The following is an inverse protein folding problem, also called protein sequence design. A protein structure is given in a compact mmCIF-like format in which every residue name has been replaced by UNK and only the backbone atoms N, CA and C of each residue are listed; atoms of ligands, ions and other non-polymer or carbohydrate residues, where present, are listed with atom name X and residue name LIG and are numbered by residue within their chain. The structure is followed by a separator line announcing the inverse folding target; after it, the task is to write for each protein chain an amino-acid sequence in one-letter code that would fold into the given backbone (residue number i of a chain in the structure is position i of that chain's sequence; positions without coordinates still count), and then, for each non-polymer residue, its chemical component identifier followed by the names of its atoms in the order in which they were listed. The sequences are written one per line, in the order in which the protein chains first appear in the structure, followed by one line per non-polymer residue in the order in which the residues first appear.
data_IF_142804549049
#
_entry.id   IF_142804549049
#
_cell.length_a   1.000
_cell.length_b   1.000
_cell.length_c   1.000
_cell.angle_alpha   90.00
_cell.angle_beta   90.00
_cell.angle_gamma   90.00
#
_symmetry.space_group_name_H-M   'P 1'
#
loop_
_entity.id
_entity.type
_entity.pdbx_description
1 polymer ?
#
# COMPACT_ATOMS: atom_id res chain seq x y z
N UNK A 1 55.95 -2.75 -32.23
CA UNK A 1 56.81 -1.28 -31.96
C UNK A 1 56.11 -0.28 -31.11
N UNK A 2 56.23 0.52 -29.64
CA UNK A 2 55.83 1.63 -29.39
C UNK A 2 54.28 1.29 -28.74
N UNK A 3 53.46 2.32 -28.26
CA UNK A 3 54.12 2.55 -27.33
C UNK A 3 52.63 3.02 -25.78
N UNK A 4 52.98 2.83 -24.95
CA UNK A 4 51.86 3.26 -23.67
C UNK A 4 52.07 4.99 -23.35
N UNK A 5 50.77 5.61 -22.03
CA UNK A 5 49.60 6.28 -22.99
C UNK A 5 50.25 7.64 -22.63
N UNK A 6 49.06 9.09 -22.37
CA UNK A 6 49.16 9.89 -21.89
C UNK A 6 47.53 10.25 -20.94
N UNK A 7 47.89 10.53 -19.84
CA UNK A 7 46.81 10.43 -18.38
C UNK A 7 46.60 11.95 -18.17
N UNK A 8 45.76 12.68 -18.38
CA UNK A 8 45.72 13.87 -17.76
C UNK A 8 45.10 14.34 -16.20
N UNK A 9 45.84 14.14 -15.02
CA UNK A 9 45.23 14.52 -13.97
C UNK A 9 45.52 16.08 -13.94
N UNK A 10 43.99 16.83 -13.58
CA UNK A 10 43.86 18.05 -13.47
C UNK A 10 43.89 18.77 -11.96
N UNK A 11 44.89 18.82 -10.93
CA UNK A 11 44.91 18.91 -9.49
C UNK A 11 44.70 20.80 -9.86
N UNK A 12 43.58 20.98 -9.41
CA UNK A 12 43.26 22.66 -8.93
C UNK A 12 43.52 22.69 -7.15
N UNK A 13 44.13 23.61 -6.69
CA UNK A 13 44.26 23.56 -5.32
C UNK A 13 44.31 25.18 -5.21
N UNK A 14 43.62 25.81 -4.54
CA UNK A 14 43.76 27.17 -3.87
C UNK A 14 42.88 27.25 -2.58
N UNK A 15 43.29 27.88 -1.44
CA UNK A 15 42.78 28.11 0.06
C UNK A 15 42.05 29.86 -0.56
N UNK A 16 41.41 30.43 0.12
CA UNK A 16 41.82 31.43 1.43
C UNK A 16 40.61 32.14 2.41
N UNK A 17 41.01 32.35 3.07
CA UNK A 17 40.04 32.66 4.31
C UNK A 17 39.51 34.18 4.13
N UNK A 18 38.27 34.33 4.94
CA UNK A 18 38.29 35.72 5.80
C UNK A 18 36.72 35.56 6.82
N UNK A 19 36.88 36.52 8.18
CA UNK A 19 35.77 35.97 8.97
C UNK A 19 34.99 37.31 8.16
N UNK A 20 33.63 37.06 8.79
CA UNK A 20 31.99 38.27 8.84
C UNK A 20 31.10 37.51 9.16
N UNK A 21 30.22 37.72 10.27
CA UNK A 21 30.26 38.38 11.31
C UNK A 21 29.35 37.97 12.88
N UNK A 22 29.13 38.67 13.95
CA UNK A 22 27.98 38.67 14.55
C UNK A 22 27.00 39.61 14.50
N UNK A 23 25.66 39.10 15.00
CA UNK A 23 24.45 39.99 14.70
C UNK A 23 23.09 39.03 14.10
N UNK A 24 22.28 39.03 14.21
CA UNK A 24 21.71 40.02 15.41
C UNK A 24 20.26 38.93 15.85
N UNK A 25 19.82 40.17 17.01
CA UNK A 25 18.70 39.45 17.92
C UNK A 25 17.67 39.22 17.54
N UNK A 26 16.59 38.27 18.22
CA UNK A 26 15.40 38.27 18.54
C UNK A 26 14.50 37.94 17.91
N UNK A 27 13.92 36.62 17.72
CA UNK A 27 12.93 36.29 16.39
C UNK A 27 12.29 34.48 16.87
N UNK A 28 12.11 34.83 18.66
CA UNK A 28 11.81 33.61 18.58
C UNK A 28 10.38 33.45 18.67
N UNK A 29 9.71 33.05 17.21
CA UNK A 29 8.67 33.02 16.90
C UNK A 29 7.59 32.00 17.63
N UNK A 30 6.65 31.58 17.98
CA UNK A 30 5.82 30.47 18.80
C UNK A 30 5.70 29.95 17.90
N UNK A 31 6.85 28.78 17.31
CA UNK A 31 6.32 27.54 16.71
C UNK A 31 5.43 26.54 16.98
N UNK A 32 4.21 27.09 16.95
CA UNK A 32 3.29 26.76 17.77
C UNK A 32 3.56 24.92 17.78
N UNK A 33 4.21 23.84 18.63
CA UNK A 33 4.10 22.65 18.68
C UNK A 33 3.54 21.83 17.76
N UNK A 34 4.11 21.80 16.69
CA UNK A 34 3.44 20.80 15.85
C UNK A 34 3.03 19.04 16.27
N UNK A 35 1.78 19.31 16.72
CA UNK A 35 1.50 18.02 17.72
C UNK A 35 1.96 17.10 17.13
N UNK A 36 1.49 15.65 17.92
CA UNK A 36 2.15 14.49 17.69
C UNK A 36 1.84 14.00 16.29
N UNK A 37 2.98 13.77 15.30
CA UNK A 37 3.23 13.83 13.81
C UNK A 37 2.24 12.45 13.65
N UNK A 38 0.59 12.36 13.34
CA UNK A 38 -0.52 11.71 13.21
C UNK A 38 -0.31 10.11 12.44
N UNK A 39 1.02 10.11 12.11
CA UNK A 39 1.11 8.56 11.33
C UNK A 39 1.93 8.03 11.69
N UNK A 40 3.15 8.11 13.26
CA UNK A 40 3.65 7.46 14.31
C UNK A 40 3.28 6.98 15.19
N UNK A 41 2.30 6.74 15.68
CA UNK A 41 0.69 5.86 15.92
C UNK A 41 1.29 4.75 16.56
N UNK A 42 1.10 4.16 17.32
CA UNK A 42 1.80 2.47 17.37
C UNK A 42 0.40 2.13 17.26
N UNK A 43 0.44 0.64 16.42
CA UNK A 43 -0.95 -0.17 16.02
C UNK A 43 -1.26 -0.39 17.68
N UNK A 44 -2.96 -0.01 18.06
CA UNK A 44 -3.47 0.15 19.18
C UNK A 44 -3.53 -1.95 19.13
N UNK A 45 -3.61 -1.97 20.53
CA UNK A 45 -3.53 -3.35 20.66
C UNK A 45 -5.07 -4.05 20.28
N UNK A 46 -5.29 -5.38 19.81
CA UNK A 46 -6.31 -5.60 19.78
C UNK A 46 -6.64 -6.64 17.81
N UNK A 47 -7.27 -6.95 18.21
CA UNK A 47 -7.59 -7.49 16.15
C UNK A 47 -7.86 -6.33 15.69
N UNK A 48 -7.87 -6.08 14.62
CA UNK A 48 -8.23 -5.26 13.11
C UNK A 48 -9.60 -5.58 13.29
N UNK A 49 -11.02 -5.17 13.36
CA UNK A 49 -12.29 -4.73 13.04
C UNK A 49 -13.12 -4.71 12.09
N UNK A 50 -11.54 -4.30 11.08
CA UNK A 50 -12.19 -3.52 10.06
C UNK A 50 -11.36 -2.58 9.08
N UNK A 51 -10.91 -2.26 7.76
CA UNK A 51 -10.21 -1.11 7.22
C UNK A 51 -11.33 -0.16 6.36
N UNK A 52 -10.92 0.79 6.36
CA UNK A 52 -11.39 1.91 5.68
C UNK A 52 -9.86 2.45 4.55
N UNK A 53 -10.10 2.28 3.24
CA UNK A 53 -9.20 2.52 1.84
C UNK A 53 -9.00 4.20 1.61
N UNK A 54 -8.69 5.26 1.38
CA UNK A 54 -9.46 6.08 0.54
C UNK A 54 -8.00 6.05 -0.53
N UNK A 55 -7.91 5.54 -1.67
CA UNK A 55 -6.76 5.28 -2.85
C UNK A 55 -7.01 6.72 -3.63
N UNK A 56 -5.68 7.29 -4.34
CA UNK A 56 -5.43 7.77 -5.62
C UNK A 56 -4.95 6.86 -5.85
N UNK A 57 -5.75 6.14 -7.03
CA UNK A 57 -4.54 4.98 -7.60
C UNK A 57 -4.30 5.59 -9.39
N UNK A 58 -2.90 5.69 -9.65
CA UNK A 58 -2.81 5.47 -10.98
C UNK A 58 -2.26 4.31 -11.57
N UNK A 59 -3.03 4.00 -12.98
CA UNK A 59 -2.63 2.88 -13.54
C UNK A 59 -2.53 3.16 -14.89
N UNK A 60 -1.43 2.75 -15.62
CA UNK A 60 -0.97 2.22 -16.66
C UNK A 60 0.43 3.72 -16.82
N UNK A 61 0.64 4.40 -15.61
CA UNK A 61 0.76 6.18 -16.43
C UNK A 61 -0.01 6.90 -16.53
N UNK A 62 -0.93 6.41 -17.27
CA UNK A 62 -2.04 7.39 -18.30
C UNK A 62 -2.79 7.78 -17.27
N UNK A 63 -3.83 7.27 -16.15
CA UNK A 63 -4.88 6.73 -15.49
C UNK A 63 -4.93 7.14 -14.13
N UNK A 64 -5.33 8.08 -13.90
CA UNK A 64 -5.62 8.47 -12.52
C UNK A 64 -7.01 8.17 -12.01
N UNK A 65 -7.23 8.12 -11.00
CA UNK A 65 -8.65 7.27 -10.34
C UNK A 65 -8.68 7.37 -8.75
N UNK A 66 -10.23 7.93 -8.08
CA UNK A 66 -10.16 7.47 -6.39
C UNK A 66 -10.59 6.18 -6.04
N UNK A 67 -9.87 5.08 -5.79
CA UNK A 67 -10.76 4.30 -5.33
C UNK A 67 -10.92 4.15 -3.69
N UNK A 68 -12.29 4.55 -3.02
CA UNK A 68 -12.27 4.26 -1.72
C UNK A 68 -13.35 3.07 -1.88
N UNK A 69 -13.26 2.70 -0.39
CA UNK A 69 -13.75 1.15 -0.60
C UNK A 69 -13.60 1.05 1.24
N UNK A 70 -14.28 0.23 2.15
CA UNK A 70 -14.44 0.02 3.31
C UNK A 70 -15.35 -1.58 3.21
N UNK A 71 -14.31 -2.40 4.10
CA UNK A 71 -14.97 -3.63 4.77
C UNK A 71 -15.02 -3.61 6.68
N UNK A 72 -15.73 -4.06 7.37
CA UNK A 72 -15.91 -3.93 8.53
C UNK A 72 -16.19 -5.05 9.02
N UNK A 73 -15.27 -5.79 9.88
CA UNK A 73 -15.54 -7.30 9.56
C UNK A 73 -14.00 -8.12 9.82
N UNK A 74 -13.61 -9.36 9.99
CA UNK A 74 -12.49 -9.77 9.92
C UNK A 74 -12.03 -9.45 8.71
N UNK A 75 -10.71 -9.61 8.57
CA UNK A 75 -9.70 -9.00 7.90
C UNK A 75 -9.21 -11.16 7.19
N UNK A 76 -9.83 -11.41 6.04
CA UNK A 76 -10.01 -12.48 5.54
C UNK A 76 -8.64 -12.78 4.74
N UNK A 77 -7.54 -13.40 4.97
CA UNK A 77 -6.55 -13.62 4.05
C UNK A 77 -6.85 -15.59 4.07
N UNK A 78 -6.48 -16.09 2.90
CA UNK A 78 -7.14 -17.26 2.22
C UNK A 78 -5.58 -17.96 1.91
N UNK A 79 -4.46 -17.08 2.22
CA UNK A 79 -2.89 -17.41 1.97
C UNK A 79 -2.73 -17.69 2.94
N UNK A 80 -1.69 -18.84 3.73
CA UNK A 80 -0.86 -19.00 4.62
C UNK A 80 0.68 -18.72 4.44
N UNK A 81 0.95 -17.85 5.34
CA UNK A 81 2.59 -17.22 5.11
C UNK A 81 3.82 -18.29 5.15
N UNK A 82 4.29 -18.55 4.24
CA UNK A 82 5.05 -19.68 4.03
C UNK A 82 6.90 -19.17 4.08
N UNK A 83 7.39 -17.88 3.99
CA UNK A 83 8.67 -17.53 4.09
C UNK A 83 8.14 -15.31 4.75
N UNK A 84 9.12 -15.79 5.73
CA UNK A 84 9.26 -14.13 5.96
C UNK A 84 10.72 -13.80 5.91
N UNK A 85 11.68 -12.32 5.30
CA UNK A 85 12.45 -11.99 5.18
C UNK A 85 12.98 -10.79 5.09
N UNK A 86 13.77 -9.76 6.39
CA UNK A 86 13.42 -8.77 5.99
C UNK A 86 12.71 -7.96 6.00
N UNK A 87 12.18 -6.97 5.04
CA UNK A 87 10.98 -6.35 4.81
C UNK A 87 9.26 -6.94 4.38
N UNK A 88 9.86 -8.07 3.88
CA UNK A 88 9.38 -9.08 3.05
C UNK A 88 7.86 -10.09 3.97
N UNK A 89 7.07 -10.61 3.18
CA UNK A 89 6.18 -11.88 3.64
C UNK A 89 5.81 -12.33 2.21
N UNK A 90 6.43 -13.34 2.36
CA UNK A 90 5.37 -14.34 1.09
C UNK A 90 4.37 -15.03 1.73
N UNK A 91 3.32 -14.99 1.13
CA UNK A 91 1.98 -15.62 1.88
C UNK A 91 1.55 -16.93 0.10
N UNK A 92 1.47 -17.97 0.69
CA UNK A 92 0.98 -18.78 -0.43
C UNK A 92 -0.21 -19.52 -0.35
N UNK A 93 -1.41 -19.95 -1.62
CA UNK A 93 -2.39 -20.56 -1.08
C UNK A 93 -2.43 -22.00 -1.19
N UNK A 94 -2.94 -22.91 -0.01
CA UNK A 94 -2.94 -24.27 0.04
C UNK A 94 -3.28 -25.39 -0.96
N UNK A 95 -4.29 -24.30 -1.90
CA UNK A 95 -5.21 -24.51 -3.36
C UNK A 95 -6.39 -24.95 -2.81
N UNK A 96 -7.48 -25.45 -3.30
CA UNK A 96 -8.96 -25.90 -3.10
C UNK A 96 -8.84 -27.10 -3.66
N UNK A 97 -8.97 -28.28 -2.36
CA UNK A 97 -8.59 -29.53 -2.81
C UNK A 97 -9.75 -30.34 -2.12
N UNK A 98 -11.20 -29.63 -1.51
CA UNK A 98 -12.28 -29.70 -1.09
C UNK A 98 -13.20 -30.91 -1.60
N UNK A 99 -13.51 -31.82 -1.19
CA UNK A 99 -13.81 -33.18 -1.37
C UNK A 99 -15.33 -33.54 -1.96
N UNK A 100 -15.37 -32.52 -1.71
CA UNK A 100 -17.15 -32.47 -2.16
C UNK A 100 -17.00 -30.92 -2.50
N UNK A 101 -18.37 -30.49 -3.34
CA UNK A 101 -18.58 -28.60 -3.61
C UNK A 101 -19.18 -27.70 -2.12
N UNK A 102 -18.62 -26.35 -2.45
CA UNK A 102 -18.17 -26.23 -0.92
C UNK A 102 -19.00 -24.44 -0.84
N UNK A 103 -19.55 -24.31 -0.20
CA UNK A 103 -20.62 -22.95 -0.05
C UNK A 103 -19.96 -21.92 1.32
N UNK A 104 -18.62 -21.71 0.06
CA UNK A 104 -18.13 -20.68 0.58
C UNK A 104 -16.44 -20.67 -0.07
N UNK A 105 -15.06 -20.72 0.37
CA UNK A 105 -14.05 -20.63 -0.23
C UNK A 105 -13.47 -21.88 0.60
N UNK A 106 -12.60 -22.82 -0.39
CA UNK A 106 -12.23 -23.69 -0.28
C UNK A 106 -10.84 -23.40 -0.09
N UNK A 107 -10.01 -24.14 1.15
CA UNK A 107 -8.75 -23.93 1.76
C UNK A 107 -7.78 -25.09 2.01
N UNK A 108 -6.85 -25.40 1.23
CA UNK A 108 -6.78 -27.06 0.98
C UNK A 108 -7.77 -27.93 0.73
N UNK A 109 -7.71 -28.99 1.68
CA UNK A 109 -9.37 -29.55 1.78
C UNK A 109 -10.49 -29.47 3.09
N UNK A 110 -10.51 -27.74 3.44
CA UNK A 110 -11.99 -27.98 4.37
C UNK A 110 -12.20 -26.30 3.63
N UNK A 111 -13.32 -26.38 3.69
CA UNK A 111 -14.82 -25.74 3.03
C UNK A 111 -14.68 -24.56 4.42
N UNK A 112 -14.03 -23.14 3.91
CA UNK A 112 -14.48 -22.14 4.92
C UNK A 112 -15.43 -21.27 4.16
N UNK A 113 -16.43 -20.70 5.59
CA UNK A 113 -17.96 -20.06 4.89
C UNK A 113 -17.06 -18.48 4.40
N UNK A 114 -18.50 -18.24 2.96
CA UNK A 114 -17.89 -17.06 2.72
C UNK A 114 -18.01 -15.38 4.04
N UNK A 115 -16.86 -14.40 4.24
CA UNK A 115 -16.72 -13.63 4.85
C UNK A 115 -18.00 -13.10 4.68
N UNK A 116 -18.59 -12.45 6.05
CA UNK A 116 -18.85 -11.91 6.68
C UNK A 116 -18.49 -10.84 7.13
N UNK A 117 -19.58 -9.21 6.83
CA UNK A 117 -19.09 -7.82 7.16
C UNK A 117 -20.30 -7.18 7.82
N UNK A 118 -20.22 -6.46 8.81
CA UNK A 118 -21.04 -5.29 9.39
C UNK A 118 -21.53 -3.59 8.79
N UNK A 119 -22.49 -3.77 8.42
CA UNK A 119 -22.64 -2.80 7.63
C UNK A 119 -22.89 -1.82 8.89
N UNK A 120 -21.95 -0.97 9.36
CA UNK A 120 -22.01 -0.33 10.09
C UNK A 120 -22.84 1.34 10.11
N UNK A 121 -23.82 1.51 9.17
CA UNK A 121 -24.72 2.65 8.27
C UNK A 121 -23.54 2.88 7.31
N UNK A 122 -23.87 4.52 6.95
CA UNK A 122 -23.21 5.62 5.84
C UNK A 122 -22.10 5.82 6.82
N UNK A 123 -20.42 6.16 6.36
CA UNK A 123 -19.36 6.23 6.43
C UNK A 123 -18.95 7.51 6.02
N UNK A 124 -18.94 8.29 6.27
CA UNK A 124 -18.82 9.86 5.84
C UNK A 124 -17.01 10.41 5.94
N UNK A 125 -16.72 10.62 5.06
CA UNK A 125 -15.19 10.63 4.55
C UNK A 125 -15.03 12.14 4.32
N UNK A 126 -14.39 13.14 4.77
CA UNK A 126 -13.90 14.28 5.09
C UNK A 126 -12.46 14.73 4.99
N UNK A 127 -11.97 16.08 4.70
CA UNK A 127 -10.52 16.16 4.29
C UNK A 127 -10.20 15.79 2.95
N UNK A 128 -11.04 15.28 2.20
CA UNK A 128 -10.70 15.17 0.34
C UNK A 128 -11.23 16.67 -0.25
N UNK A 129 -10.69 16.28 -1.50
CA UNK A 129 -11.21 17.83 -2.11
C UNK A 129 -12.55 17.83 -2.51
N UNK A 130 -13.71 16.68 -2.27
CA UNK A 130 -15.02 16.73 -2.40
C UNK A 130 -15.52 15.73 -1.13
N UNK A 131 -15.96 15.71 0.05
CA UNK A 131 -16.80 15.08 0.67
C UNK A 131 -17.56 13.83 0.14
N UNK A 132 -17.34 12.80 0.49
CA UNK A 132 -17.86 11.64 -0.05
C UNK A 132 -18.86 10.65 1.55
N UNK A 133 -19.64 10.06 1.16
CA UNK A 133 -20.35 9.30 1.66
C UNK A 133 -20.56 7.92 1.50
N UNK A 134 -19.78 7.50 2.13
CA UNK A 134 -20.00 5.54 1.61
C UNK A 134 -21.28 4.59 2.13
N UNK A 135 -22.30 4.64 1.29
CA UNK A 135 -23.29 3.51 1.95
C UNK A 135 -23.08 2.36 1.60
N UNK A 136 -23.30 1.00 2.05
CA UNK A 136 -23.67 -0.10 2.72
C UNK A 136 -23.93 -1.34 1.49
N UNK A 137 -23.41 -1.74 0.98
CA UNK A 137 -24.28 -2.90 -0.19
C UNK A 137 -24.71 -3.51 0.55
N UNK A 138 -25.75 -4.55 0.07
CA UNK A 138 -26.32 -5.60 0.70
C UNK A 138 -25.56 -6.49 0.87
N UNK A 139 -24.49 -7.41 0.85
CA UNK A 139 -23.69 -7.53 1.70
C UNK A 139 -22.31 -6.85 3.07
N UNK A 140 -22.59 -5.53 3.52
CA UNK A 140 -21.95 -4.90 3.91
C UNK A 140 -20.64 -4.52 3.71
N UNK A 141 -20.33 -4.68 2.65
CA UNK A 141 -19.16 -3.80 1.76
C UNK A 141 -19.43 -2.65 1.43
N UNK A 142 -18.52 -1.58 1.06
CA UNK A 142 -18.35 -0.35 0.71
C UNK A 142 -17.86 -0.06 -0.28
N UNK A 143 -17.91 0.22 -1.46
CA UNK A 143 -17.15 1.10 -2.38
C UNK A 143 -17.78 2.01 -3.09
N UNK A 144 -17.33 2.78 -3.35
CA UNK A 144 -16.93 3.91 -4.40
C UNK A 144 -15.80 4.80 -5.13
N UNK A 145 -16.13 4.65 -6.66
CA UNK A 145 -15.19 4.51 -7.79
C UNK A 145 -16.13 5.71 -8.47
N UNK A 146 -14.87 6.76 -8.44
CA UNK A 146 -15.40 7.60 -9.82
C UNK A 146 -13.82 8.13 -10.19
N UNK A 147 -13.95 7.91 -11.91
CA UNK A 147 -13.23 8.45 -12.50
C UNK A 147 -12.73 10.05 -12.77
N UNK A 148 -14.14 10.86 -12.43
CA UNK A 148 -13.72 12.18 -12.40
C UNK A 148 -13.79 12.37 -10.77
N UNK A 149 -13.32 11.57 -9.70
CA UNK A 149 -12.51 11.72 -8.94
C UNK A 149 -11.01 11.91 -8.56
N UNK A 150 -10.54 12.15 -9.22
CA UNK A 150 -8.89 12.52 -9.55
C UNK A 150 -8.57 13.44 -8.18
N UNK A 151 -7.25 14.09 -7.99
CA UNK A 151 -6.85 14.67 -7.12
C UNK A 151 -7.10 14.37 -5.86
N UNK A 152 -7.63 13.40 -5.27
CA UNK A 152 -8.67 12.60 -4.05
C UNK A 152 -8.58 13.65 -2.92
N UNK A 153 -7.20 13.54 -2.51
CA UNK A 153 -7.09 14.69 -1.10
C UNK A 153 -5.61 15.24 -1.59
N UNK A 154 -5.11 16.72 -0.57
CA UNK A 154 -3.70 17.11 -1.08
C UNK A 154 -2.60 16.66 0.55
N UNK A 155 -1.51 16.29 -0.44
CA UNK A 155 -0.66 15.98 0.57
C UNK A 155 -0.28 16.71 2.11
N UNK A 156 -0.43 16.17 3.54
CA UNK A 156 -0.69 16.48 4.05
C UNK A 156 -1.64 16.81 5.03
N UNK A 157 -2.69 16.70 4.06
CA UNK A 157 -4.45 17.24 4.18
C UNK A 157 -5.00 15.89 5.24
N UNK A 158 -5.22 16.84 6.41
CA UNK A 158 -6.11 15.36 7.57
C UNK A 158 -7.09 14.53 7.08
N UNK A 159 -7.51 13.40 6.09
CA UNK A 159 -8.65 13.18 6.16
C UNK A 159 -9.10 12.46 7.23
N UNK A 160 -10.42 12.45 7.41
CA UNK A 160 -11.05 11.87 8.73
C UNK A 160 -12.34 10.81 8.10
N UNK A 161 -12.34 9.74 8.71
CA UNK A 161 -13.36 8.71 8.55
C UNK A 161 -14.46 8.54 9.46
N UNK A 162 -15.63 8.32 9.57
CA UNK A 162 -16.71 8.78 10.69
C UNK A 162 -17.71 7.41 10.11
N UNK A 163 -18.22 6.91 11.07
CA UNK A 163 -19.77 6.06 11.12
C UNK A 163 -20.26 6.26 12.83
N UNK A 164 -21.64 6.06 12.51
CA UNK A 164 -22.48 6.20 13.97
C UNK A 164 -22.52 4.63 14.05
N UNK A 165 -21.99 3.99 14.07
CA UNK A 165 -21.99 2.40 13.94
C UNK A 165 -23.24 1.66 14.03
N UNK A 166 -23.16 0.27 14.37
CA UNK A 166 -24.82 -0.61 14.09
C UNK A 166 -24.10 -1.76 14.61
N UNK A 167 -25.38 -2.22 15.76
CA UNK A 167 -25.18 -3.84 15.92
C UNK A 167 -24.05 -3.43 17.32
N UNK A 168 -23.52 -4.29 17.02
CA UNK A 168 -21.75 -4.84 17.89
C UNK A 168 -21.21 -3.76 17.33
N UNK A 169 -21.01 -3.16 16.56
CA UNK A 169 -19.80 -2.10 15.94
C UNK A 169 -20.25 -0.52 16.58
N UNK A 170 -19.75 -0.17 18.24
CA UNK A 170 -20.15 1.59 18.07
C UNK A 170 -19.94 2.83 17.07
N UNK A 171 -19.99 3.42 17.38
CA UNK A 171 -19.47 4.98 16.31
C UNK A 171 -18.12 4.89 16.88
N UNK A 172 -17.57 5.49 15.48
CA UNK A 172 -16.11 5.67 16.16
C UNK A 172 -15.56 6.86 14.46
N UNK A 173 -14.58 7.04 15.22
CA UNK A 173 -13.45 8.33 13.92
C UNK A 173 -12.72 8.18 13.93
N UNK A 174 -12.01 8.29 13.20
CA UNK A 174 -10.45 8.22 12.80
C UNK A 174 -10.15 8.96 11.95
N UNK A 175 -8.41 9.66 11.62
CA UNK A 175 -7.99 10.37 11.32
C UNK A 175 -6.49 10.12 10.20
N UNK A 176 -6.44 10.23 9.34
CA UNK A 176 -4.90 9.95 8.55
C UNK A 176 -4.47 10.91 7.43
N UNK A 177 -3.14 11.09 7.45
CA UNK A 177 -2.88 12.26 6.55
C UNK A 177 -2.92 11.62 4.98
N UNK A 178 -3.01 12.85 3.75
CA UNK A 178 -3.26 12.73 2.44
C UNK A 178 -1.31 12.70 2.32
N UNK A 179 -0.68 11.72 1.28
CA UNK A 179 0.58 12.00 1.10
C UNK A 179 1.05 11.67 -0.26
N UNK A 180 1.86 12.44 -0.65
CA UNK A 180 2.55 12.42 -2.27
C UNK A 180 2.35 11.36 -3.03
N UNK A 181 2.30 11.81 -4.06
CA UNK A 181 2.21 10.59 -4.74
C UNK A 181 3.42 9.76 -5.04
N UNK A 182 3.32 8.55 -5.14
CA UNK A 182 4.21 7.47 -5.27
C UNK A 182 4.65 7.35 -6.90
N UNK A 183 5.71 7.21 -7.74
CA UNK A 183 5.96 6.54 -8.54
C UNK A 183 7.27 5.01 -8.89
N UNK A 184 7.07 4.72 -9.61
CA UNK A 184 8.10 3.54 -9.72
C UNK A 184 8.77 3.09 -10.95
N UNK A 185 10.21 3.03 -11.17
CA UNK A 185 10.82 3.08 -12.76
C UNK A 185 10.56 1.55 -12.99
N UNK A 186 9.63 1.77 -13.70
CA UNK A 186 9.43 0.30 -14.91
C UNK A 186 10.56 0.44 -16.00
N UNK A 187 10.11 -0.67 -16.63
CA UNK A 187 10.85 -1.50 -17.95
C UNK A 187 9.87 -0.70 -19.00
N UNK A 188 10.53 -1.00 -20.41
CA UNK A 188 10.66 -0.48 -21.70
C UNK A 188 8.90 -0.81 -21.99
N UNK A 189 8.39 -2.13 -21.16
CA UNK A 189 7.18 -2.28 -21.60
C UNK A 189 6.05 -2.05 -20.21
N UNK A 190 6.12 -1.51 -19.32
CA UNK A 190 5.63 -0.42 -18.23
C UNK A 190 5.00 -1.82 -16.87
N UNK A 191 6.14 -2.84 -16.94
CA UNK A 191 6.65 -3.84 -16.10
C UNK A 191 7.50 -3.83 -14.89
N UNK A 192 7.48 -4.78 -13.66
CA UNK A 192 8.41 -5.04 -12.79
C UNK A 192 9.01 -6.74 -13.45
N UNK A 193 10.39 -7.20 -13.78
CA UNK A 193 10.99 -8.46 -14.47
C UNK A 193 11.26 -8.75 -13.18
N UNK A 194 10.77 -9.87 -12.41
CA UNK A 194 11.42 -10.77 -11.57
C UNK A 194 12.41 -11.72 -12.13
N UNK A 195 13.41 -12.26 -11.53
CA UNK A 195 14.39 -13.22 -11.94
C UNK A 195 14.77 -14.06 -11.09
N UNK A 196 14.53 -15.53 -11.71
CA UNK A 196 15.10 -16.42 -10.45
C UNK A 196 16.11 -16.23 -10.32
N UNK A 197 16.50 -16.49 -8.57
CA UNK A 197 17.46 -16.70 -7.93
C UNK A 197 18.47 -15.68 -7.38
N UNK A 198 17.79 -14.07 -7.95
CA UNK A 198 18.31 -12.86 -7.95
C UNK A 198 17.20 -11.57 -6.78
N UNK A 199 17.89 -10.92 -6.35
CA UNK A 199 17.27 -10.21 -5.86
C UNK A 199 16.66 -9.28 -6.35
N UNK A 200 15.52 -8.71 -6.21
CA UNK A 200 14.21 -7.50 -6.62
C UNK A 200 14.66 -6.42 -5.97
N UNK A 201 15.30 -5.34 -6.15
CA UNK A 201 15.24 -3.87 -5.76
C UNK A 201 14.48 -2.60 -5.96
N UNK A 202 13.34 -2.30 -5.59
CA UNK A 202 12.56 -1.49 -5.67
C UNK A 202 13.16 -0.43 -4.89
N UNK A 203 12.99 0.94 -5.56
CA UNK A 203 13.34 2.22 -5.63
C UNK A 203 12.39 3.57 -6.30
N UNK A 204 11.89 4.20 -5.42
CA UNK A 204 11.24 5.28 -5.19
C UNK A 204 11.91 6.57 -4.50
N UNK A 205 11.46 7.78 -4.85
CA UNK A 205 12.14 8.69 -4.49
C UNK A 205 11.43 9.53 -2.96
N UNK A 206 12.18 9.66 -1.64
CA UNK A 206 11.29 10.04 -0.66
C UNK A 206 10.54 11.04 -0.24
N UNK A 207 9.82 11.57 0.88
CA UNK A 207 9.48 12.35 0.44
C UNK A 207 9.97 13.37 2.01
N UNK A 208 9.95 12.25 2.94
CA UNK A 208 10.35 13.00 4.15
C UNK A 208 9.25 13.12 5.06
N UNK A 209 7.80 12.79 4.63
CA UNK A 209 6.29 13.35 5.23
C UNK A 209 6.40 11.95 6.45
N UNK A 210 6.86 11.30 6.74
CA UNK A 210 6.67 10.38 8.17
C UNK A 210 6.02 9.21 7.46
N UNK A 211 5.52 9.22 6.07
CA UNK A 211 4.74 8.27 5.41
C UNK A 211 5.07 6.63 5.30
N UNK A 212 4.75 5.40 5.26
CA UNK A 212 5.21 4.27 4.72
C UNK A 212 5.01 3.93 3.46
N UNK A 213 5.95 3.19 2.70
CA UNK A 213 5.83 2.71 1.66
C UNK A 213 5.25 1.13 1.49
N UNK A 214 4.38 0.59 1.05
CA UNK A 214 4.04 -0.87 1.14
C UNK A 214 4.26 -1.45 0.20
N UNK A 215 4.21 -2.41 -0.77
CA UNK A 215 4.93 -2.76 -2.17
C UNK A 215 4.11 -4.50 -1.82
N UNK A 216 3.02 -4.73 -2.63
CA UNK A 216 2.38 -5.72 -3.17
C UNK A 216 2.32 -6.78 -4.76
N UNK A 217 3.39 -7.93 -4.66
CA UNK A 217 3.51 -8.80 -5.95
C UNK A 217 2.24 -9.86 -5.78
N UNK A 218 1.20 -9.37 -6.82
CA UNK A 218 0.13 -10.76 -6.91
C UNK A 218 0.15 -11.60 -7.99
N UNK A 219 0.15 -13.07 -7.71
CA UNK A 219 0.14 -14.07 -8.76
C UNK A 219 -1.23 -13.54 -9.44
N UNK A 220 -1.51 -14.87 -10.15
CA UNK A 220 -2.76 -15.25 -10.40
C UNK A 220 -3.21 -15.95 -10.05
N UNK A 221 -4.95 -15.85 -10.25
CA UNK A 221 -5.93 -16.49 -9.37
C UNK A 221 -5.53 -18.07 -9.42
N UNK A 222 -5.86 -18.80 -8.87
CA UNK A 222 -5.46 -20.26 -8.48
C UNK A 222 -7.07 -21.21 -8.89
N UNK A 223 -6.85 -21.10 -10.85
CA UNK A 223 -7.91 -21.83 -11.22
C UNK A 223 -8.89 -20.80 -12.12
N UNK A 224 -8.47 -19.88 -11.85
CA UNK A 224 -9.04 -18.80 -12.46
C UNK A 224 -10.53 -17.62 -11.61
N UNK A 225 -11.54 -17.53 -12.38
CA UNK A 225 -12.01 -16.21 -12.19
C UNK A 225 -12.99 -16.64 -10.42
N UNK A 226 -12.52 -15.49 -9.38
CA UNK A 226 -13.04 -15.60 -8.52
C UNK A 226 -12.28 -16.18 -6.94
N UNK A 227 -11.47 -16.97 -7.59
CA UNK A 227 -10.24 -18.04 -6.62
C UNK A 227 -9.25 -16.98 -6.15
N UNK A 228 -9.06 -17.32 -4.75
CA UNK A 228 -8.05 -16.61 -4.28
C UNK A 228 -6.70 -16.33 -5.29
N UNK A 229 -5.83 -15.81 -5.22
CA UNK A 229 -4.41 -15.51 -5.37
C UNK A 229 -3.51 -16.52 -5.31
N UNK A 230 -2.52 -17.39 -6.12
CA UNK A 230 -1.82 -18.61 -5.90
C UNK A 230 -0.71 -18.16 -4.84
N UNK A 231 -0.14 -17.01 -5.35
CA UNK A 231 0.42 -15.98 -4.07
C UNK A 231 0.95 -14.87 -3.97
N UNK A 232 0.74 -14.29 -2.97
CA UNK A 232 0.72 -12.64 -2.59
C UNK A 232 2.59 -12.42 -1.57
N UNK A 233 3.33 -12.05 -2.68
CA UNK A 233 4.69 -11.48 -1.54
C UNK A 233 4.27 -9.48 -1.08
N UNK A 234 4.31 -9.29 0.20
CA UNK A 234 3.59 -7.94 1.10
C UNK A 234 4.84 -7.82 1.24
N UNK A 235 5.96 -6.47 1.25
CA UNK A 235 6.82 -5.77 2.24
C UNK A 235 6.35 -4.35 1.99
N UNK A 236 7.23 -3.87 3.12
CA UNK A 236 6.62 -2.65 3.79
C UNK A 236 8.04 -1.99 4.74
N UNK A 237 8.48 -0.72 4.03
CA UNK A 237 9.06 -0.31 4.56
C UNK A 237 9.02 1.39 5.11
N UNK A 238 9.28 2.35 5.89
CA UNK A 238 9.37 3.65 5.82
C UNK A 238 9.64 4.18 4.27
N UNK A 239 8.80 5.51 4.11
CA UNK A 239 9.17 5.97 2.81
C UNK A 239 10.46 7.20 2.81
N UNK A 240 10.89 6.94 3.64
CA UNK A 240 12.60 7.49 4.14
C UNK A 240 13.62 6.15 3.63
N UNK A 241 13.24 5.03 3.67
CA UNK A 241 14.46 4.26 3.11
C UNK A 241 14.67 4.69 1.59
N UNK A 242 13.52 4.77 1.02
CA UNK A 242 13.83 5.08 -1.04
C UNK A 242 14.08 3.75 -1.22
N UNK A 243 14.16 2.57 -1.19
CA UNK A 243 14.22 1.49 -1.05
C UNK A 243 13.97 0.45 -0.70
N UNK A 244 13.21 -0.72 -1.17
CA UNK A 244 13.33 -2.27 -0.60
C UNK A 244 13.58 -3.77 -1.59
N UNK A 245 14.42 -4.02 -0.73
CA UNK A 245 14.65 -5.53 -1.47
C UNK A 245 13.65 -6.61 -1.44
N UNK A 246 12.70 -7.40 -2.16
CA UNK A 246 12.36 -8.71 -2.37
C UNK A 246 13.28 -10.11 -2.39
N UNK A 247 13.69 -10.36 -1.73
CA UNK A 247 14.74 -11.80 -1.54
C UNK A 247 14.16 -12.44 -2.96
N UNK A 248 15.69 -13.07 -3.66
CA UNK A 248 15.74 -13.76 -4.23
C UNK A 248 15.00 -14.92 -4.23
N UNK A 249 14.88 -15.92 -2.80
CA UNK A 249 13.99 -17.12 -2.46
C UNK A 249 12.71 -16.78 -2.56
N UNK A 250 12.56 -15.31 -2.41
CA UNK A 250 10.38 -15.42 -2.47
C UNK A 250 9.96 -15.04 -3.86
N UNK A 251 11.21 -14.66 -4.83
CA UNK A 251 11.46 -14.14 -6.21
C UNK A 251 11.23 -15.86 -6.85
N UNK A 252 11.67 -16.23 -6.48
CA UNK A 252 12.02 -17.70 -7.17
C UNK A 252 10.70 -18.77 -6.32
N UNK A 253 10.10 -17.91 -5.38
CA UNK A 253 9.17 -19.41 -4.64
C UNK A 253 7.30 -18.67 -5.34
N UNK A 254 7.74 -17.42 -6.46
CA UNK A 254 6.35 -16.94 -6.86
C UNK A 254 6.06 -17.69 -8.00
N UNK A 255 4.65 -18.12 -8.31
CA UNK A 255 4.37 -18.86 -9.89
C UNK A 255 4.87 -17.68 -10.83
N UNK A 256 4.69 -18.88 -11.94
CA UNK A 256 4.90 -18.09 -13.45
C UNK A 256 3.67 -16.96 -13.77
N UNK A 257 4.45 -15.52 -14.01
CA UNK A 257 3.57 -14.53 -13.84
C UNK A 257 3.72 -14.53 -15.47
N UNK A 258 3.15 -15.16 -16.50
CA UNK A 258 3.12 -14.66 -17.72
C UNK A 258 1.85 -14.05 -17.76
N UNK A 259 2.61 -12.75 -18.40
CA UNK A 259 2.20 -11.45 -18.28
C UNK A 259 1.20 -11.57 -19.36
N UNK A 260 -0.09 -12.42 -19.77
CA UNK A 260 -0.67 -12.44 -20.68
C UNK A 260 -1.71 -11.54 -20.69
N UNK A 261 -2.21 -11.01 -21.92
CA UNK A 261 -2.88 -10.04 -22.27
C UNK A 261 -4.36 -10.17 -22.12
N UNK A 262 -4.76 -11.36 -21.84
CA UNK A 262 -5.89 -11.98 -21.83
C UNK A 262 -6.74 -11.97 -20.33
N UNK A 263 -5.59 -11.52 -19.12
CA UNK A 263 -6.07 -12.08 -18.10
C UNK A 263 -6.28 -10.27 -17.29
N UNK A 264 -7.17 -10.09 -17.32
CA UNK A 264 -7.35 -8.70 -17.32
C UNK A 264 -8.33 -8.21 -15.70
N UNK A 265 -7.92 -7.36 -14.75
CA UNK A 265 -8.52 -7.26 -13.78
C UNK A 265 -8.48 -8.09 -12.70
N UNK A 266 -9.54 -9.25 -12.21
CA UNK A 266 -9.76 -9.74 -11.21
C UNK A 266 -8.77 -10.93 -11.10
N UNK A 267 -8.56 -11.43 -12.30
CA UNK A 267 -8.08 -13.14 -12.29
C UNK A 267 -7.04 -12.96 -12.38
N UNK A 268 -5.80 -11.26 -12.92
CA UNK A 268 -4.45 -11.92 -12.60
C UNK A 268 -5.05 -9.64 -11.85
N UNK A 269 -5.06 -9.34 -10.49
CA UNK A 269 -5.06 -7.71 -10.25
C UNK A 269 -3.80 -7.52 -10.11
N UNK A 270 -3.93 -6.37 -10.62
CA UNK A 270 -2.39 -5.47 -10.68
C UNK A 270 -1.30 -5.58 -9.05
N UNK A 271 0.10 -5.98 -9.22
CA UNK A 271 0.82 -5.81 -8.50
C UNK A 271 0.65 -4.23 -8.31
N UNK A 272 1.07 -3.68 -6.72
CA UNK A 272 1.02 -2.21 -6.27
C UNK A 272 2.40 -1.85 -5.77
N UNK A 273 2.91 -0.31 -6.00
CA UNK A 273 3.39 -0.11 -4.61
C UNK A 273 2.55 1.34 -4.08
N UNK A 274 2.20 1.15 -2.54
CA UNK A 274 1.30 2.21 -2.04
C UNK A 274 2.52 3.13 -1.64
N UNK A 275 2.54 4.43 -1.50
CA UNK A 275 2.48 5.27 -0.46
C UNK A 275 1.37 5.28 0.92
N UNK A 276 1.79 6.01 2.12
CA UNK A 276 0.23 5.62 2.50
C UNK A 276 0.61 6.03 3.99
N UNK A 277 -0.53 6.69 5.12
CA UNK A 277 -0.35 6.97 6.20
C UNK A 277 -1.59 5.94 6.77
N UNK A 278 -1.58 5.81 8.12
CA UNK A 278 -2.47 4.92 8.55
C UNK A 278 -3.16 5.95 9.64
N UNK A 279 -4.27 5.62 9.96
CA UNK A 279 -5.24 6.28 11.18
C UNK A 279 -5.80 4.84 11.98
N UNK A 280 -6.14 5.31 13.13
CA UNK A 280 -6.86 3.89 14.13
C UNK A 280 -8.00 4.76 15.26
N UNK A 281 -8.97 4.00 15.16
CA UNK A 281 -9.89 4.23 16.04
C UNK A 281 -9.92 2.72 16.79
N UNK A 282 -9.44 3.07 17.91
CA UNK A 282 -10.02 1.99 18.96
C UNK A 282 -11.37 2.00 19.51
N UNK A 283 -12.30 0.69 19.60
CA UNK A 283 -13.41 0.39 19.85
C UNK A 283 -13.12 -0.87 20.71
N UNK A 284 -14.40 -0.79 21.29
CA UNK A 284 -14.84 -2.58 22.04
C UNK A 284 -14.71 -3.66 21.52
N UNK A 285 -13.20 -4.38 21.33
CA UNK A 285 -12.86 -5.12 20.71
C UNK A 285 -11.85 -5.26 20.07
N UNK A 286 -11.11 -4.26 19.30
CA UNK A 286 -10.45 -4.02 18.69
C UNK A 286 -10.09 -2.93 18.19
N UNK A 287 -9.76 -2.30 17.09
CA UNK A 287 -9.49 -1.50 16.16
C UNK A 287 -10.23 -1.32 14.88
N UNK A 288 -10.60 -0.11 13.90
CA UNK A 288 -11.03 -0.19 12.64
C UNK A 288 -9.47 1.37 12.25
N UNK A 289 -8.96 0.71 11.14
CA UNK A 289 -8.00 1.09 10.55
C UNK A 289 -8.58 2.13 8.96
N UNK A 290 -7.97 3.39 8.85
CA UNK A 290 -8.02 4.28 7.81
C UNK A 290 -6.69 4.02 6.91
N UNK A 291 -6.26 4.07 6.01
CA UNK A 291 -5.55 3.83 5.39
C UNK A 291 -5.91 5.15 3.93
N UNK A 292 -4.63 6.16 4.09
CA UNK A 292 -5.03 6.88 3.04
C UNK A 292 -3.74 6.78 2.02
N UNK A 293 -3.72 6.45 0.49
CA UNK A 293 -2.43 6.30 0.03
C UNK A 293 -2.41 7.23 -1.40
N UNK A 294 -1.19 6.88 -2.10
CA UNK A 294 -1.26 7.17 -3.30
C UNK A 294 -0.80 5.83 -3.70
N UNK A 295 -1.00 5.25 -4.68
CA UNK A 295 -0.90 4.10 -5.49
C UNK A 295 -0.72 4.13 -6.98
N UNK A 296 0.88 3.54 -6.80
CA UNK A 296 0.63 2.90 -8.29
C UNK A 296 0.85 1.64 -8.87
N UNK A 297 0.19 1.49 -9.66
CA UNK A 297 -0.55 -0.36 -10.09
C UNK A 297 0.62 0.01 -11.45
N UNK A 298 1.05 -1.25 -11.59
CA UNK A 298 2.37 -2.16 -12.70
C UNK A 298 1.78 -3.80 -12.59
N UNK A 299 2.25 -4.32 -13.88
CA UNK A 299 2.47 -5.30 -14.17
C UNK A 299 3.71 -6.23 -13.60
N UNK A 300 3.76 -7.57 -13.49
CA UNK A 300 5.04 -8.42 -12.75
C UNK A 300 5.08 -9.12 -14.04
N UNK A 301 6.55 -9.71 -14.48
CA UNK A 301 7.03 -10.57 -15.29
C UNK A 301 7.57 -11.29 -14.42
N UNK A 302 7.07 -13.00 -14.59
CA UNK A 302 8.05 -13.68 -13.99
C UNK A 302 8.61 -14.44 -14.81
#
# INVERSE_FOLDING_TARGET
MRALPLSACVLVLALHPALVACGDDGGDVDRADAGPTADAMPVPAGDPLGAIKVFESTYDLNTTYGDLSAAIGPEVRWQEQTQASGACTLYEFPGSQCPTPCDGVCVGTTCHPWPTYSAVGPITLTGLTRPVTLEPSSNGVYYYQDAALVDVFSPGASVTASAAGAGAIPAFSTSARGVDAIDLPLNAEGQIVLVDGEDEVLRWTPTGDGSEVRVTINSTTYGGHGQPLEAIIECQAPDAAGELTIPAAMVAAMPELSGAPICVAIDCPPSSIDRLSVGYATIPGGYVRLEVATRFQFLVRH
#
